data_IF_415344097331
#
_entry.id   IF_415344097331
#
_cell.length_a   1.000
_cell.length_b   1.000
_cell.length_c   1.000
_cell.angle_alpha   90.00
_cell.angle_beta   90.00
_cell.angle_gamma   90.00
#
_symmetry.space_group_name_H-M   'P 1'
#
loop_
_entity.id
_entity.type
_entity.pdbx_description
1 polymer ?
#
# COMPACT_ATOMS: atom_id res chain seq x y z
N UNK A 1 -7.79 -31.76 20.17
CA UNK A 1 -7.02 -30.36 20.41
C UNK A 1 -6.90 -30.12 18.76
N UNK A 2 -8.28 -29.00 18.60
CA UNK A 2 -8.32 -28.55 17.33
C UNK A 2 -7.59 -27.52 17.31
N UNK A 3 -6.10 -26.98 16.11
CA UNK A 3 -5.36 -26.17 15.87
C UNK A 3 -6.81 -25.40 15.00
N UNK A 4 -7.33 -24.01 15.68
CA UNK A 4 -7.44 -22.82 14.86
C UNK A 4 -6.51 -22.29 14.07
N UNK A 5 -6.31 -22.37 12.18
CA UNK A 5 -5.50 -22.29 11.74
C UNK A 5 -6.29 -20.82 11.08
N UNK A 6 -5.12 -19.12 11.96
CA UNK A 6 -5.36 -18.03 11.72
C UNK A 6 -5.04 -17.80 10.40
N UNK A 7 -6.02 -17.56 9.51
CA UNK A 7 -5.78 -17.19 8.33
C UNK A 7 -5.25 -15.22 7.96
N UNK A 8 -4.28 -14.81 7.84
CA UNK A 8 -3.75 -13.81 7.61
C UNK A 8 -3.72 -13.30 6.37
N UNK A 9 -4.93 -12.32 6.89
CA UNK A 9 -5.06 -12.01 5.03
C UNK A 9 -4.10 -10.56 4.87
N UNK A 10 -2.64 -11.04 4.11
CA UNK A 10 -1.85 -9.74 3.63
C UNK A 10 -2.15 -9.06 2.42
N UNK A 11 -2.39 -7.85 2.49
CA UNK A 11 -2.70 -6.75 1.82
C UNK A 11 -1.37 -6.18 1.70
N UNK A 12 -0.64 -6.49 0.35
CA UNK A 12 0.85 -5.99 0.10
C UNK A 12 0.49 -4.29 -0.46
N UNK A 13 1.31 -2.95 0.51
CA UNK A 13 1.02 -1.69 0.65
C UNK A 13 0.26 -0.73 1.15
N UNK A 14 -0.69 -1.20 1.45
CA UNK A 14 -2.32 -0.44 2.24
C UNK A 14 -1.82 -1.47 3.27
N UNK A 15 -1.23 -1.00 4.67
CA UNK A 15 -1.19 -1.93 6.05
C UNK A 15 -2.03 -2.09 6.91
N UNK A 16 -3.33 -2.69 5.87
CA UNK A 16 -4.89 -2.83 6.73
C UNK A 16 -4.55 -4.75 7.29
N UNK A 17 -4.03 -4.52 8.61
CA UNK A 17 -3.71 -5.64 9.12
C UNK A 17 -5.80 -6.03 9.28
N UNK A 18 -6.44 -7.15 8.65
CA UNK A 18 -7.89 -7.53 9.33
C UNK A 18 -7.58 -8.33 10.59
N UNK A 19 -7.51 -7.88 11.78
CA UNK A 19 -7.57 -9.17 12.92
C UNK A 19 -8.89 -9.45 13.30
N UNK A 20 -8.84 -10.82 13.40
CA UNK A 20 -10.11 -11.68 13.79
C UNK A 20 -10.06 -11.42 15.42
N UNK A 21 -10.83 -11.29 15.73
CA UNK A 21 -11.31 -11.55 16.97
C UNK A 21 -11.79 -13.11 17.46
N UNK A 22 -11.18 -13.29 18.50
CA UNK A 22 -11.29 -14.96 18.97
C UNK A 22 -12.21 -14.85 20.15
N UNK A 23 -13.25 -15.60 19.91
CA UNK A 23 -14.10 -16.01 21.00
C UNK A 23 -14.05 -16.78 21.50
N UNK A 24 -13.89 -16.17 22.97
CA UNK A 24 -13.63 -16.31 24.33
C UNK A 24 -15.37 -17.21 24.76
N UNK A 25 -15.32 -18.17 25.37
CA UNK A 25 -16.54 -19.04 25.77
C UNK A 25 -17.11 -17.66 26.69
N UNK A 26 -18.44 -17.48 26.57
CA UNK A 26 -19.78 -17.11 27.46
C UNK A 26 -20.29 -18.08 28.50
N UNK A 27 -20.93 -17.91 29.33
CA UNK A 27 -21.77 -18.17 29.98
C UNK A 27 -23.22 -18.16 30.02
N UNK A 28 -24.27 -18.90 29.90
CA UNK A 28 -25.33 -19.31 29.17
C UNK A 28 -26.60 -18.17 29.20
N UNK A 29 -26.58 -18.28 28.00
CA UNK A 29 -28.19 -17.58 27.60
C UNK A 29 -28.83 -15.89 27.96
N UNK A 30 -28.31 -15.08 27.01
CA UNK A 30 -28.71 -13.91 26.77
C UNK A 30 -29.19 -14.62 25.19
N UNK A 31 -30.63 -13.76 24.66
CA UNK A 31 -31.04 -14.12 22.86
C UNK A 31 -29.56 -13.12 22.12
N UNK A 32 -29.18 -14.41 21.79
CA UNK A 32 -27.98 -13.69 21.01
C UNK A 32 -28.36 -12.47 19.99
N UNK A 33 -27.20 -11.54 20.19
CA UNK A 33 -28.03 -10.68 18.97
C UNK A 33 -27.56 -11.00 17.77
N UNK A 34 -28.23 -10.95 16.53
CA UNK A 34 -27.47 -11.31 15.48
C UNK A 34 -26.22 -10.35 15.06
N UNK A 35 -25.09 -11.18 14.82
CA UNK A 35 -24.45 -10.39 14.85
C UNK A 35 -24.32 -10.13 13.23
N UNK A 36 -24.17 -8.67 13.05
CA UNK A 36 -24.52 -8.02 11.37
C UNK A 36 -23.47 -8.72 10.65
N UNK A 37 -24.28 -8.67 9.20
CA UNK A 37 -23.23 -9.31 8.45
C UNK A 37 -21.79 -8.47 7.28
N UNK A 38 -21.39 -7.68 8.60
CA UNK A 38 -20.55 -6.89 8.30
C UNK A 38 -19.49 -6.35 9.05
N UNK A 39 -18.13 -6.10 9.15
CA UNK A 39 -17.66 -4.98 9.74
C UNK A 39 -16.87 -4.43 9.56
N UNK A 40 -16.66 -3.37 10.19
CA UNK A 40 -16.00 -1.83 10.52
C UNK A 40 -14.66 -1.75 11.42
N UNK A 41 -13.93 -1.63 9.83
CA UNK A 41 -12.35 -1.90 10.84
C UNK A 41 -11.79 -0.46 10.71
N UNK A 42 -11.01 0.31 11.45
CA UNK A 42 -10.48 1.29 11.51
C UNK A 42 -9.03 1.39 11.44
N UNK A 43 -8.17 1.69 11.42
CA UNK A 43 -6.42 1.80 11.34
C UNK A 43 -6.03 3.43 11.53
N UNK A 44 -4.92 3.57 12.05
CA UNK A 44 -3.87 4.61 12.50
C UNK A 44 -2.18 4.45 13.12
N UNK A 45 -1.75 4.87 11.91
CA UNK A 45 -0.43 4.81 12.20
C UNK A 45 0.79 5.88 12.21
N UNK A 46 1.73 5.94 12.78
CA UNK A 46 3.19 6.81 12.27
C UNK A 46 3.98 5.94 12.33
N UNK A 47 4.70 6.84 10.71
CA UNK A 47 5.67 5.68 10.02
C UNK A 47 7.08 6.83 9.96
N UNK A 48 8.61 6.31 10.01
CA UNK A 48 9.42 7.57 9.95
C UNK A 48 9.32 8.35 8.39
N UNK A 49 8.75 7.71 7.62
CA UNK A 49 8.33 8.11 6.21
C UNK A 49 7.54 6.82 5.92
N UNK A 50 6.96 7.47 4.74
CA UNK A 50 5.84 6.79 3.84
C UNK A 50 6.62 6.17 2.29
N UNK A 51 6.62 4.72 2.62
CA UNK A 51 7.18 4.23 1.19
C UNK A 51 6.18 3.67 0.25
N UNK A 52 6.05 3.97 -0.78
CA UNK A 52 5.12 2.94 -1.64
C UNK A 52 5.75 2.43 -3.09
N UNK A 53 5.83 1.16 -3.00
CA UNK A 53 6.75 -0.01 -4.05
C UNK A 53 8.30 0.60 -4.09
N UNK A 54 8.56 0.58 -2.92
CA UNK A 54 9.99 1.56 -2.56
C UNK A 54 10.26 2.34 -2.87
N UNK A 55 9.37 3.16 -2.87
CA UNK A 55 9.77 4.61 -3.25
C UNK A 55 9.74 5.79 -1.64
N UNK A 56 10.28 6.31 -1.24
CA UNK A 56 9.50 7.28 -0.16
C UNK A 56 8.67 8.27 -1.03
N UNK A 57 7.41 8.70 -0.21
CA UNK A 57 6.49 9.61 -0.89
C UNK A 57 6.57 10.55 0.00
N UNK A 58 7.65 10.99 1.09
CA UNK A 58 8.07 11.99 2.11
C UNK A 58 9.08 12.55 2.07
N UNK A 59 9.80 12.25 1.29
CA UNK A 59 11.43 12.77 1.17
C UNK A 59 12.25 12.39 2.39
N UNK A 60 11.44 11.33 2.89
CA UNK A 60 12.39 10.54 4.34
C UNK A 60 11.78 11.13 5.31
N UNK A 61 10.56 12.00 5.70
CA UNK A 61 9.84 12.63 6.83
C UNK A 61 8.95 11.89 7.03
N UNK A 62 8.34 12.46 8.54
CA UNK A 62 7.31 11.59 9.03
C UNK A 62 5.94 11.54 8.37
N UNK A 63 5.72 10.07 8.33
CA UNK A 63 4.52 10.10 7.95
C UNK A 63 2.92 9.52 9.00
N UNK A 64 1.96 10.33 8.87
CA UNK A 64 0.31 10.00 9.29
C UNK A 64 -0.09 9.24 8.54
N UNK A 65 -0.39 8.24 8.53
CA UNK A 65 -1.28 6.81 7.73
C UNK A 65 -2.43 6.48 8.42
N UNK A 66 -3.58 6.28 8.07
CA UNK A 66 -4.65 5.72 8.64
C UNK A 66 -5.56 5.21 6.77
N UNK A 67 -7.08 4.49 7.57
CA UNK A 67 -8.08 4.27 6.63
C UNK A 67 -9.14 3.56 7.65
N UNK A 68 -9.85 3.36 6.83
CA UNK A 68 -11.02 2.73 7.60
C UNK A 68 -12.07 1.79 6.24
N UNK A 69 -11.95 0.58 6.47
CA UNK A 69 -12.67 -0.77 5.74
C UNK A 69 -13.69 -1.07 6.28
N UNK A 70 -14.71 -1.04 5.22
CA UNK A 70 -16.35 -2.04 5.83
C UNK A 70 -16.29 -3.67 4.33
N UNK A 71 -16.26 -4.19 5.61
CA UNK A 71 -16.27 -5.59 4.86
C UNK A 71 -17.89 -6.45 4.92
N UNK A 72 -18.45 -7.12 3.91
CA UNK A 72 -19.53 -7.41 4.25
C UNK A 72 -19.00 -8.92 4.00
N UNK A 73 -20.33 -9.48 4.87
CA UNK A 73 -19.82 -11.67 4.75
C UNK A 73 -20.08 -12.19 3.72
N UNK A 74 -20.60 -11.49 2.40
CA UNK A 74 -20.61 -11.92 1.32
C UNK A 74 -19.09 -11.99 0.56
N UNK A 75 -18.38 -11.50 1.01
CA UNK A 75 -17.01 -11.03 -0.03
C UNK A 75 -16.77 -9.56 -0.35
N UNK A 76 -17.96 -8.80 -0.28
CA UNK A 76 -17.58 -7.37 -0.84
C UNK A 76 -16.85 -6.84 -0.28
N UNK A 77 -16.30 -5.81 -0.30
CA UNK A 77 -15.31 -4.54 0.77
C UNK A 77 -15.67 -3.75 0.23
N UNK A 78 -15.32 -1.97 0.62
CA UNK A 78 -14.83 -0.99 0.59
C UNK A 78 -14.24 -0.55 1.38
N UNK A 79 -12.83 0.45 0.98
CA UNK A 79 -12.50 1.07 2.02
C UNK A 79 -12.04 2.46 1.77
N UNK A 80 -11.20 3.27 2.55
CA UNK A 80 -10.57 4.45 2.18
C UNK A 80 -9.28 4.27 3.08
N UNK A 81 -8.50 5.41 2.54
CA UNK A 81 -6.82 5.38 3.47
C UNK A 81 -6.50 6.69 3.02
N UNK A 82 -5.59 7.06 3.77
CA UNK A 82 -4.77 8.50 3.40
C UNK A 82 -3.43 8.49 4.30
N UNK A 83 -2.53 9.23 3.46
CA UNK A 83 -1.49 10.02 4.25
C UNK A 83 -1.05 10.77 3.58
N UNK A 84 -0.44 11.81 4.58
CA UNK A 84 0.28 12.95 3.69
C UNK A 84 1.88 12.24 2.89
N UNK A 85 1.70 13.30 1.90
CA UNK A 85 3.05 12.94 0.85
C UNK A 85 3.74 14.38 0.80
N UNK A 86 5.03 14.03 0.09
CA UNK A 86 5.24 15.50 -0.19
C UNK A 86 5.73 15.52 -1.81
N UNK A 87 6.32 14.06 -2.08
CA UNK A 87 6.57 13.76 -3.39
C UNK A 87 5.58 14.76 -4.96
N UNK A 88 4.53 15.07 -4.45
CA UNK A 88 4.29 16.08 -5.65
C UNK A 88 4.68 17.48 -5.92
N UNK A 89 4.80 18.16 -4.31
CA UNK A 89 5.18 19.48 -4.31
C UNK A 89 6.79 19.35 -5.16
N UNK A 90 7.30 18.52 -4.46
CA UNK A 90 8.63 17.96 -4.56
C UNK A 90 8.98 18.01 -6.42
N UNK A 91 8.23 17.50 -6.45
CA UNK A 91 8.06 17.39 -8.65
C UNK A 91 8.08 18.54 -8.83
N UNK A 92 8.10 19.50 -8.19
CA UNK A 92 7.18 21.44 -8.75
C UNK A 92 6.02 21.42 -9.58
N UNK A 93 5.56 20.06 -9.89
CA UNK A 93 4.23 20.21 -10.72
C UNK A 93 3.24 20.30 -10.05
N UNK A 94 3.09 20.48 -8.64
CA UNK A 94 1.67 21.16 -8.11
C UNK A 94 2.48 21.97 -6.71
N UNK A 95 1.03 23.03 -6.24
CA UNK A 95 1.05 23.38 -4.80
C UNK A 95 -0.04 22.77 -4.12
N UNK A 96 0.17 23.10 -2.70
CA UNK A 96 -0.80 22.49 -1.57
C UNK A 96 -1.42 21.00 -1.77
N UNK A 97 -0.18 20.46 -2.19
CA UNK A 97 -0.51 18.84 -2.84
C UNK A 97 0.01 17.88 -1.83
N UNK A 98 -0.34 18.04 -0.49
CA UNK A 98 0.33 17.04 0.69
C UNK A 98 -0.45 16.37 1.14
N UNK A 99 -1.64 15.45 0.56
CA UNK A 99 -2.66 14.35 0.53
C UNK A 99 -2.48 13.30 -0.17
N UNK A 100 -2.39 12.07 0.20
CA UNK A 100 -2.75 11.00 -1.19
C UNK A 100 -4.02 10.26 0.14
N UNK A 101 -5.10 10.75 -0.77
CA UNK A 101 -6.83 10.15 -0.47
C UNK A 101 -6.84 8.77 -1.55
N UNK A 102 -6.99 7.53 -1.16
CA UNK A 102 -7.11 6.00 -1.38
C UNK A 102 -8.60 6.17 -1.48
N UNK A 103 -9.47 5.44 -2.43
CA UNK A 103 -10.83 4.95 -2.31
C UNK A 103 -10.63 3.64 -2.95
N UNK A 104 -11.07 2.56 -2.84
CA UNK A 104 -10.93 0.89 -3.02
C UNK A 104 -12.14 0.47 -2.73
N UNK A 105 -12.50 -0.74 -3.63
CA UNK A 105 -13.46 -1.54 -3.13
C UNK A 105 -13.43 -3.03 -4.14
N UNK A 106 -14.01 -3.95 -3.56
CA UNK A 106 -13.78 -5.25 -4.52
C UNK A 106 -14.59 -6.65 -3.56
N UNK A 107 -14.19 -7.67 -4.16
CA UNK A 107 -14.53 -8.85 -3.63
C UNK A 107 -13.80 -9.44 -3.89
N UNK A 108 -13.73 -10.14 -2.17
CA UNK A 108 -12.89 -11.44 -1.80
C UNK A 108 -13.69 -12.55 -1.24
N UNK A 109 -12.96 -13.89 -1.94
CA UNK A 109 -13.10 -14.99 -0.81
C UNK A 109 -12.27 -16.37 -0.87
N UNK A 110 -12.56 -17.10 -0.12
CA UNK A 110 -11.82 -18.23 0.02
C UNK A 110 -12.11 -19.94 -0.11
N UNK A 111 -11.63 -20.12 -1.12
CA UNK A 111 -11.51 -21.44 -1.27
C UNK A 111 -10.66 -22.30 -1.01
N UNK A 112 -10.94 -23.55 -0.10
CA UNK A 112 -10.33 -24.03 0.64
C UNK A 112 -9.39 -23.15 1.51
N UNK A 113 -7.53 -23.56 1.14
CA UNK A 113 -6.91 -22.75 1.74
C UNK A 113 -6.16 -21.57 0.53
N UNK A 114 -6.92 -20.83 -0.30
CA UNK A 114 -6.48 -19.78 -1.28
C UNK A 114 -7.43 -18.91 -0.96
N UNK A 115 -7.05 -17.93 -0.57
CA UNK A 115 -8.08 -16.59 -1.17
C UNK A 115 -7.36 -15.94 -2.17
N UNK A 116 -8.63 -15.50 -2.98
CA UNK A 116 -8.98 -14.64 -4.33
C UNK A 116 -9.47 -13.16 -3.56
N UNK A 117 -8.49 -12.10 -3.91
CA UNK A 117 -9.01 -10.99 -4.76
C UNK A 117 -9.04 -10.02 -5.73
N UNK A 118 -9.96 -9.65 -6.09
CA UNK A 118 -10.39 -8.69 -7.40
C UNK A 118 -11.21 -6.91 -6.89
N UNK A 119 -10.20 -6.35 -7.19
CA UNK A 119 -10.88 -5.08 -6.63
C UNK A 119 -10.41 -3.91 -7.85
N UNK A 120 -10.65 -2.93 -7.45
CA UNK A 120 -10.39 -1.22 -7.97
C UNK A 120 -9.79 -0.61 -6.85
N UNK A 121 -9.02 0.71 -7.40
CA UNK A 121 -8.35 1.17 -6.37
C UNK A 121 -8.08 2.59 -7.27
N UNK A 122 -8.71 4.03 -6.68
CA UNK A 122 -8.66 4.74 -7.01
C UNK A 122 -7.87 5.63 -6.05
N UNK A 123 -6.39 5.94 -6.64
CA UNK A 123 -5.50 6.56 -5.99
C UNK A 123 -5.65 8.98 -6.29
N UNK A 124 -5.90 9.32 -5.27
CA UNK A 124 -6.57 10.98 -5.53
C UNK A 124 -5.65 11.87 -4.80
N UNK A 125 -5.02 12.55 -5.77
CA UNK A 125 -4.12 13.59 -5.26
C UNK A 125 -4.79 15.44 -5.03
N UNK A 126 -5.09 15.58 -3.87
CA UNK A 126 -5.69 16.89 -4.01
C UNK A 126 -4.61 18.07 -4.08
N UNK A 127 -4.91 19.32 -4.99
CA UNK A 127 -4.19 20.55 -5.11
C UNK A 127 -3.96 20.30 -6.29
N UNK A 128 -3.85 21.90 -6.48
CA UNK A 128 -3.23 22.81 -7.96
C UNK A 128 -2.17 22.16 -8.44
N UNK A 129 -2.71 21.40 -9.89
CA UNK A 129 -1.85 20.95 -10.84
C UNK A 129 -1.34 21.93 -11.30
N UNK A 130 -0.29 22.60 -11.47
CA UNK A 130 0.66 23.69 -12.35
C UNK A 130 0.67 23.44 -14.09
N UNK A 131 0.55 22.24 -14.33
CA UNK A 131 0.83 21.67 -15.91
C UNK A 131 2.69 21.31 -15.79
N UNK A 132 2.90 20.55 -16.93
CA UNK A 132 4.26 19.95 -17.02
C UNK A 132 5.21 21.26 -17.71
N UNK A 133 4.84 22.08 -17.91
CA UNK A 133 5.76 23.57 -18.06
C UNK A 133 6.69 24.05 -16.45
N UNK A 134 5.74 23.40 -15.54
CA UNK A 134 6.07 24.06 -14.27
C UNK A 134 7.28 23.02 -13.37
N UNK A 135 7.20 22.09 -13.87
CA UNK A 135 7.76 20.93 -13.12
C UNK A 135 8.10 19.24 -13.90
N UNK A 136 8.31 18.23 -13.21
CA UNK A 136 8.31 16.88 -13.84
C UNK A 136 7.56 16.37 -14.65
N UNK A 137 6.16 16.50 -13.51
CA UNK A 137 5.56 15.82 -14.12
C UNK A 137 4.18 16.06 -15.34
N UNK A 138 4.32 15.05 -15.99
CA UNK A 138 3.74 15.26 -17.43
C UNK A 138 2.15 15.50 -17.52
N UNK A 139 1.00 15.21 -16.45
CA UNK A 139 -0.06 15.20 -16.25
C UNK A 139 -0.56 15.06 -14.60
N UNK A 140 -1.71 15.04 -14.53
CA UNK A 140 -2.04 14.89 -13.09
C UNK A 140 -1.90 13.41 -12.34
N UNK A 141 -1.47 13.26 -11.51
CA UNK A 141 -0.80 12.14 -10.80
C UNK A 141 -2.30 11.40 -9.99
N UNK A 142 -3.50 11.34 -10.34
CA UNK A 142 -4.76 10.81 -10.18
C UNK A 142 -4.46 9.37 -11.10
N UNK A 143 -4.71 8.52 -10.22
CA UNK A 143 -4.44 6.78 -11.16
C UNK A 143 -5.72 5.94 -10.46
N UNK A 144 -6.05 5.49 -11.47
CA UNK A 144 -7.09 4.16 -11.21
C UNK A 144 -6.58 2.69 -11.46
N UNK A 145 -6.31 2.02 -10.76
CA UNK A 145 -6.19 0.41 -11.39
C UNK A 145 -7.10 -0.36 -10.87
N UNK A 146 -6.86 -1.42 -11.63
CA UNK A 146 -7.98 -2.98 -10.99
C UNK A 146 -6.80 -3.69 -10.80
N UNK A 147 -7.11 -4.90 -9.89
CA UNK A 147 -6.38 -5.24 -8.92
C UNK A 147 -6.89 -7.08 -9.05
N UNK A 148 -5.98 -7.95 -9.04
CA UNK A 148 -5.91 -9.35 -8.41
C UNK A 148 -5.15 -9.65 -7.53
N UNK A 149 -5.33 -10.65 -6.36
CA UNK A 149 -4.26 -11.42 -6.08
C UNK A 149 -4.88 -12.99 -5.52
N UNK A 150 -4.28 -13.27 -5.40
CA UNK A 150 -4.03 -15.17 -4.89
C UNK A 150 -3.16 -14.98 -3.50
N UNK A 151 -3.85 -15.28 -2.49
CA UNK A 151 -3.07 -15.78 -1.27
C UNK A 151 -2.93 -16.99 -0.54
N UNK A 152 -2.01 -17.46 -0.34
CA UNK A 152 -2.02 -19.16 0.28
C UNK A 152 -1.33 -19.20 1.61
N UNK A 153 -1.61 -19.02 2.71
CA UNK A 153 -1.15 -19.19 3.81
C UNK A 153 -0.31 -18.22 4.05
N UNK A 154 1.21 -18.29 4.25
CA UNK A 154 1.70 -16.69 4.41
C UNK A 154 2.51 -16.06 3.16
N UNK A 155 1.85 -16.41 1.87
CA UNK A 155 2.38 -16.03 0.51
C UNK A 155 1.47 -14.92 -0.15
N UNK A 156 1.06 -14.29 -0.54
CA UNK A 156 0.54 -13.58 -1.67
C UNK A 156 0.78 -13.15 -2.51
N UNK A 157 0.67 -13.01 -3.57
CA UNK A 157 0.84 -12.65 -4.89
C UNK A 157 -0.11 -11.93 -5.78
N UNK A 158 0.07 -9.97 -6.07
CA UNK A 158 -0.41 -9.37 -6.74
C UNK A 158 -0.01 -8.80 -7.62
N UNK A 159 -1.61 -8.67 -8.98
CA UNK A 159 -0.71 -7.90 -10.17
C UNK A 159 -2.08 -6.48 -10.22
N UNK A 160 -1.70 -5.31 -9.70
CA UNK A 160 -1.98 -3.93 -10.27
C UNK A 160 -1.94 -4.09 -11.24
N UNK A 161 -3.06 -3.39 -12.50
CA UNK A 161 -3.12 -2.33 -13.23
C UNK A 161 -3.45 -1.34 -13.56
N UNK A 162 -2.69 -0.08 -14.24
CA UNK A 162 -3.76 0.92 -14.68
C UNK A 162 -4.39 1.54 -15.44
N UNK A 163 -5.29 1.35 -15.87
CA UNK A 163 -6.97 1.36 -16.50
C UNK A 163 -6.45 3.08 -16.87
N UNK A 164 -6.44 4.07 -16.36
CA UNK A 164 -6.40 5.70 -16.38
C UNK A 164 -5.38 6.06 -17.37
N UNK A 165 -5.62 7.12 -17.96
CA UNK A 165 -4.22 7.05 -19.15
C UNK A 165 -3.00 7.91 -18.92
N UNK A 166 -3.23 8.70 -17.61
CA UNK A 166 -2.20 9.21 -16.40
C UNK A 166 -2.21 8.08 -15.57
N UNK A 167 -0.65 7.79 -15.26
CA UNK A 167 -0.20 7.20 -14.27
C UNK A 167 0.88 7.70 -13.23
N UNK A 168 0.11 8.08 -12.12
CA UNK A 168 1.63 8.90 -10.94
C UNK A 168 2.14 9.77 -11.75
N UNK A 169 1.45 11.08 -12.85
CA UNK A 169 2.05 12.21 -13.51
C UNK A 169 2.72 11.59 -14.79
N UNK A 170 2.82 10.62 -15.22
CA UNK A 170 3.04 10.23 -16.56
C UNK A 170 1.95 10.07 -17.18
N UNK A 171 2.08 10.52 -18.67
CA UNK A 171 1.61 10.43 -19.83
C UNK A 171 1.03 9.16 -20.44
N UNK A 172 0.46 8.90 -21.16
CA UNK A 172 0.27 7.80 -22.27
C UNK A 172 0.53 6.30 -21.41
N UNK A 173 -0.07 6.39 -20.13
CA UNK A 173 0.85 5.11 -19.58
C UNK A 173 -0.21 4.11 -19.01
N UNK A 174 -1.25 4.22 -19.62
CA UNK A 174 -2.33 2.80 -19.28
C UNK A 174 -1.66 1.14 -19.75
N UNK A 175 -2.37 0.64 -18.57
CA UNK A 175 -1.51 -0.58 -18.83
C UNK A 175 -0.61 -0.38 -18.24
N UNK A 176 0.02 -0.02 -17.65
CA UNK A 176 1.11 0.18 -16.45
C UNK A 176 0.50 -0.63 -16.11
N UNK A 177 1.79 -1.50 -14.91
CA UNK A 177 1.69 -2.52 -14.03
C UNK A 177 2.55 -2.70 -12.92
N UNK A 178 1.95 -3.19 -11.79
CA UNK A 178 2.78 -3.52 -10.94
C UNK A 178 2.77 -5.09 -10.22
N UNK A 179 3.56 -6.04 -10.48
CA UNK A 179 3.38 -7.18 -9.73
C UNK A 179 4.29 -7.41 -8.41
N UNK A 180 3.43 -7.55 -7.92
CA UNK A 180 3.79 -7.94 -6.05
C UNK A 180 3.86 -9.45 -5.86
N UNK A 181 5.02 -9.29 -5.02
CA UNK A 181 5.53 -11.11 -4.14
C UNK A 181 5.94 -10.79 -2.67
N UNK A 182 4.77 -11.27 -2.01
CA UNK A 182 5.28 -10.78 -0.58
C UNK A 182 4.51 -12.24 0.26
N UNK A 183 5.83 -12.35 1.25
CA UNK A 183 5.59 -13.40 2.45
C UNK A 183 5.72 -12.62 3.95
N UNK A 184 4.40 -13.17 4.51
CA UNK A 184 4.44 -12.70 5.62
C UNK A 184 4.48 -13.95 6.82
N UNK A 185 5.78 -14.33 6.66
CA UNK A 185 5.99 -15.70 7.68
C UNK A 185 6.05 -15.24 9.18
N UNK A 186 5.07 -15.90 9.86
CA UNK A 186 4.84 -15.73 11.46
C UNK A 186 5.84 -16.93 12.03
N UNK A 187 6.84 -15.84 12.63
CA UNK A 187 7.79 -16.79 13.51
C UNK A 187 7.46 -16.98 14.48
N UNK A 188 6.36 -15.99 15.38
CA UNK A 188 5.92 -16.90 16.79
C UNK A 188 4.87 -16.33 16.41
N UNK A 189 3.64 -16.16 17.43
CA UNK A 189 2.37 -15.87 17.38
C UNK A 189 2.15 -14.33 17.16
N UNK A 190 3.12 -13.48 17.87
CA UNK A 190 3.35 -12.05 17.64
C UNK A 190 4.10 -11.71 17.21
N UNK A 191 5.24 -12.50 16.14
CA UNK A 191 6.11 -11.40 15.57
C UNK A 191 6.03 -12.15 14.34
N UNK A 192 6.13 -11.23 13.31
CA UNK A 192 6.58 -11.66 12.30
C UNK A 192 7.44 -11.14 10.89
N UNK A 193 7.81 -11.79 9.95
CA UNK A 193 8.58 -11.86 9.30
C UNK A 193 8.10 -11.50 7.96
N UNK A 194 8.81 -10.29 7.55
CA UNK A 194 8.17 -9.65 5.77
C UNK A 194 9.30 -9.36 4.62
N UNK A 195 9.08 -10.36 3.94
CA UNK A 195 9.91 -10.40 2.59
C UNK A 195 8.99 -9.91 1.25
N UNK A 196 9.30 -9.07 0.61
CA UNK A 196 8.75 -8.79 -0.65
C UNK A 196 9.80 -8.45 -1.67
N UNK A 197 9.09 -8.75 -2.71
CA UNK A 197 9.89 -8.03 -4.18
C UNK A 197 8.74 -7.85 -5.13
N UNK A 198 8.72 -6.37 -5.85
CA UNK A 198 8.24 -6.31 -6.91
C UNK A 198 8.30 -5.68 -8.65
N UNK A 199 7.59 -5.30 -9.25
CA UNK A 199 8.05 -4.99 -10.27
C UNK A 199 7.15 -4.32 -10.94
N UNK A 200 7.41 -2.78 -10.82
CA UNK A 200 6.59 -1.66 -12.02
C UNK A 200 7.04 -2.12 -12.98
N UNK A 201 6.19 -1.88 -14.01
CA UNK A 201 7.00 -1.79 -15.36
C UNK A 201 5.60 -1.01 -16.12
N UNK A 202 6.46 0.57 -16.54
CA UNK A 202 5.40 1.38 -17.24
C UNK A 202 5.21 1.31 -18.42
N UNK A 203 4.36 1.33 -19.14
CA UNK A 203 3.70 0.99 -20.82
C UNK A 203 3.84 2.67 -20.92
N UNK A 204 4.32 2.86 -22.39
CA UNK A 204 4.23 4.10 -23.26
C UNK A 204 5.25 4.37 -23.45
N UNK A 205 5.31 4.92 -24.27
CA UNK A 205 6.26 5.40 -25.58
C UNK A 205 7.18 6.54 -24.60
N UNK A 206 8.58 6.17 -24.38
CA UNK A 206 9.89 6.70 -23.40
C UNK A 206 9.54 6.69 -21.75
N UNK A 207 8.37 5.57 -21.87
CA UNK A 207 8.18 6.02 -20.23
C UNK A 207 9.12 4.55 -19.71
N UNK A 208 9.43 3.87 -20.36
CA UNK A 208 10.77 2.64 -19.72
C UNK A 208 11.52 3.16 -18.61
N UNK A 209 11.88 4.30 -18.43
CA UNK A 209 13.03 5.13 -17.56
C UNK A 209 12.30 5.04 -16.49
N UNK A 210 10.85 5.40 -16.10
CA UNK A 210 10.16 4.81 -14.87
C UNK A 210 9.95 3.48 -14.45
N UNK A 211 9.85 2.34 -15.38
CA UNK A 211 10.42 0.81 -14.76
C UNK A 211 11.35 0.20 -13.61
N UNK A 212 10.74 -0.07 -12.81
CA UNK A 212 12.14 -0.61 -11.86
C UNK A 212 11.45 -1.92 -10.78
N UNK A 213 12.77 -2.52 -10.30
CA UNK A 213 11.77 -3.99 -9.11
C UNK A 213 12.32 -3.14 -7.92
N UNK A 214 11.75 -3.24 -6.96
CA UNK A 214 12.00 -2.93 -5.23
C UNK A 214 11.93 -4.56 -5.06
N UNK A 215 12.42 -4.16 -3.59
CA UNK A 215 12.12 -5.38 -2.66
C UNK A 215 12.23 -4.44 -0.98
N UNK A 216 11.82 -5.45 0.14
CA UNK A 216 11.69 -4.89 0.88
C UNK A 216 11.84 -6.56 2.38
N UNK A 217 12.35 -6.18 3.48
CA UNK A 217 13.20 -7.06 4.18
C UNK A 217 12.76 -6.09 5.49
N UNK A 218 11.29 -6.45 6.41
CA UNK A 218 11.15 -6.26 7.24
C UNK A 218 10.42 -7.30 8.63
N UNK A 219 10.18 -6.84 9.91
CA UNK A 219 9.37 -7.59 11.16
C UNK A 219 9.16 -6.77 11.56
N UNK A 220 7.58 -6.94 12.54
CA UNK A 220 6.59 -6.64 12.84
C UNK A 220 6.36 -7.49 14.51
N UNK A 221 5.84 -6.93 15.63
CA UNK A 221 5.49 -7.41 16.91
C UNK A 221 3.88 -6.43 16.92
N UNK A 222 2.94 -7.60 16.88
CA UNK A 222 1.87 -7.13 17.13
C UNK A 222 1.51 -7.56 19.28
N UNK A 223 0.42 -6.36 19.31
CA UNK A 223 0.56 -6.91 20.60
C UNK A 223 -0.92 -6.73 21.00
N UNK A 224 -1.89 -7.75 22.07
CA UNK A 224 -2.99 -7.87 22.72
C UNK A 224 -4.04 -6.84 21.99
N UNK A 225 -3.20 -5.48 22.25
CA UNK A 225 -4.47 -4.09 22.24
C UNK A 225 -4.25 -3.40 21.24
N UNK A 226 -4.47 -4.58 19.84
CA UNK A 226 -4.19 -3.85 18.79
C UNK A 226 -3.29 -2.85 17.83
N UNK A 227 -2.07 -2.76 18.65
CA UNK A 227 -1.16 -1.94 18.51
C UNK A 227 -0.14 -2.83 18.00
N UNK A 228 0.71 -2.72 16.51
CA UNK A 228 2.19 -3.20 15.66
C UNK A 228 3.12 -2.23 16.02
N UNK A 229 3.76 -2.83 16.34
CA UNK A 229 5.11 -1.80 15.64
C UNK A 229 6.31 -2.65 15.00
N UNK A 230 7.13 -2.32 14.22
CA UNK A 230 7.82 -2.60 13.04
C UNK A 230 9.02 -1.90 12.68
N UNK A 231 9.92 -2.53 12.00
CA UNK A 231 10.93 -1.75 11.20
C UNK A 231 10.80 -2.58 9.48
N UNK A 232 11.57 -1.86 8.43
CA UNK A 232 11.80 -2.65 7.25
C UNK A 232 12.92 -1.80 7.00
N UNK A 233 13.62 -2.43 6.07
CA UNK A 233 14.85 -1.85 4.67
C UNK A 233 13.96 -2.42 2.93
N UNK A 234 14.17 -1.50 2.54
CA UNK A 234 13.77 -1.42 1.47
C UNK A 234 14.50 -0.74 0.37
N UNK A 235 15.10 -1.50 -1.03
CA UNK A 235 15.63 -0.67 -2.15
C UNK A 235 15.27 -0.96 -3.61
N UNK A 236 15.40 0.02 -4.00
CA UNK A 236 14.99 -0.38 -5.26
C UNK A 236 16.71 -0.34 -6.34
N UNK A 237 16.28 -0.52 -7.86
CA UNK A 237 16.89 -0.19 -8.84
C UNK A 237 16.18 0.83 -9.99
N UNK A 238 15.75 1.40 -9.56
CA UNK A 238 14.97 2.53 -10.53
C UNK A 238 16.30 3.35 -10.75
N UNK A 239 16.12 4.37 -11.86
CA UNK A 239 17.05 4.85 -12.67
C UNK A 239 16.65 6.39 -12.78
N UNK A 240 18.07 6.61 -11.89
CA UNK A 240 18.44 8.08 -11.53
C UNK A 240 17.38 9.28 -12.35
N UNK A 241 17.79 8.94 -13.93
CA UNK A 241 16.48 9.71 -14.87
C UNK A 241 15.34 9.95 -14.60
N UNK A 242 14.67 8.53 -13.89
CA UNK A 242 13.27 8.76 -13.55
C UNK A 242 13.20 9.22 -12.12
N UNK A 243 13.74 9.27 -11.36
CA UNK A 243 13.30 9.64 -9.76
C UNK A 243 14.75 9.77 -8.73
N UNK A 244 15.97 10.36 -9.21
CA UNK A 244 17.13 10.69 -8.68
C UNK A 244 17.86 11.94 -9.30
N UNK A 245 19.04 12.20 -9.22
CA UNK A 245 19.82 13.05 -9.64
C UNK A 245 19.69 12.89 -11.22
N UNK A 246 19.71 14.10 -11.98
CA UNK A 246 19.86 13.98 -13.37
C UNK A 246 21.38 14.38 -14.05
N UNK A 247 21.34 14.26 -15.21
CA UNK A 247 22.46 14.54 -15.76
C UNK A 247 23.68 15.90 -15.52
N UNK A 248 22.77 17.11 -15.10
CA UNK A 248 22.65 18.28 -14.95
C UNK A 248 23.13 18.63 -13.45
N UNK A 249 22.72 17.96 -12.75
CA UNK A 249 23.88 17.61 -11.12
C UNK A 249 22.34 17.42 -10.55
N UNK A 250 21.18 18.36 -11.03
CA UNK A 250 20.40 18.59 -10.59
C UNK A 250 18.96 17.63 -9.96
N UNK A 251 18.02 17.68 -8.48
CA UNK A 251 17.33 16.31 -8.53
C UNK A 251 15.59 16.62 -9.32
N UNK A 252 14.95 15.20 -9.75
CA UNK A 252 13.63 15.17 -10.60
C UNK A 252 13.20 15.43 -9.20
N UNK A 253 13.68 15.58 -7.83
CA UNK A 253 12.66 15.69 -7.16
C UNK A 253 13.09 16.70 -5.76
N UNK A 254 12.60 17.71 -5.37
CA UNK A 254 13.44 18.69 -4.09
C UNK A 254 13.71 17.78 -3.09
N UNK A 255 13.23 16.77 -2.52
CA UNK A 255 13.30 15.74 -1.37
C UNK A 255 14.68 15.41 -1.50
N UNK A 256 15.26 14.90 -2.95
CA UNK A 256 16.23 14.30 -3.54
C UNK A 256 16.12 12.98 -4.02
N UNK A 257 16.86 12.06 -4.14
CA UNK A 257 16.62 10.83 -4.71
C UNK A 257 15.42 9.90 -3.62
N UNK A 258 14.18 10.04 -4.36
CA UNK A 258 13.36 8.85 -3.77
C UNK A 258 13.21 7.92 -3.77
N UNK A 259 14.14 6.93 -4.56
CA UNK A 259 14.33 5.93 -4.93
C UNK A 259 15.19 5.25 -4.13
N UNK A 260 16.08 5.57 -3.43
CA UNK A 260 17.61 4.91 -2.87
C UNK A 260 17.01 4.16 -1.47
N UNK A 261 18.05 3.30 -1.27
CA UNK A 261 17.66 2.39 -0.18
C UNK A 261 17.75 3.20 1.09
N UNK A 262 16.83 2.92 2.01
CA UNK A 262 16.14 3.51 3.18
C UNK A 262 15.70 2.44 4.01
N UNK A 263 15.36 2.95 5.20
CA UNK A 263 14.93 2.10 6.75
C UNK A 263 13.75 2.82 6.90
N UNK A 264 12.66 2.11 7.67
CA UNK A 264 11.42 2.90 7.83
C UNK A 264 11.41 1.82 9.25
N UNK A 265 10.72 2.82 10.84
CA UNK A 265 10.21 2.21 11.57
C UNK A 265 8.82 2.74 11.55
N UNK A 266 7.83 1.93 12.09
CA UNK A 266 6.90 2.60 12.48
C UNK A 266 5.66 2.23 13.98
N UNK A 267 4.65 2.94 14.04
CA UNK A 267 3.86 2.22 15.17
C UNK A 267 2.18 2.53 14.76
N UNK A 268 1.94 1.48 14.64
CA UNK A 268 0.03 1.71 14.11
C UNK A 268 -0.78 0.87 14.66
N UNK A 269 -1.79 1.18 15.23
CA UNK A 269 -3.35 0.63 15.66
C UNK A 269 -4.17 0.73 14.75
N UNK A 270 -4.91 -0.79 15.22
CA UNK A 270 -6.03 -1.15 14.83
C UNK A 270 -6.74 -1.20 15.61
N UNK A 271 -8.41 -1.05 15.21
CA UNK A 271 -9.67 -1.03 16.26
C UNK A 271 -10.57 -1.66 15.73
#
# INVERSE_FOLDING_TARGET
>A
MKKSLLAIAVLSTLASSVVFADEAAAPAAQAAAETPPYTIAYNVGLFSQYIFRGMTQTANQPAIQGGVDFTHSSGFYLGTWGSNVSWLEDSRSYDKASLEWDIYGGYRNTIKDVTYDVGLLQYVYPGDFKGSTAGFLLKKAETTEVYGSLSYKWVAAKLSVAVSDGVFGNRDAAGTYYADLTANYPLTDTITITGHVGRQEYSGNGNDIYSYTDWKLGASKAFANGVTVGAYYTDTNAKAAGYGKQSDGSYAYNGGDISSATGTVFIQKTF
#
